data_IF_025578750674
#
_entry.id   IF_025578750674
#
_cell.length_a   1.000
_cell.length_b   1.000
_cell.length_c   1.000
_cell.angle_alpha   90.00
_cell.angle_beta   90.00
_cell.angle_gamma   90.00
#
_symmetry.space_group_name_H-M   'P 1'
#
loop_
_entity.id
_entity.type
_entity.pdbx_description
1 polymer ?
#
# COMPACT_ATOMS: atom_id res chain seq x y z
N UNK A 1 24.19 -22.59 -23.05
CA UNK A 1 25.23 -22.91 -21.48
C UNK A 1 24.86 -21.83 -20.82
N UNK A 2 24.70 -21.43 -19.27
CA UNK A 2 24.94 -20.06 -18.53
C UNK A 2 25.78 -19.98 -18.75
N UNK A 3 26.97 -18.22 -18.33
CA UNK A 3 27.81 -18.08 -18.62
C UNK A 3 28.58 -18.51 -16.94
N UNK A 4 29.99 -19.09 -17.65
CA UNK A 4 31.22 -19.47 -16.49
C UNK A 4 30.96 -19.11 -15.17
N UNK A 5 30.81 -17.39 -14.96
CA UNK A 5 30.78 -17.19 -13.74
C UNK A 5 29.92 -17.13 -12.85
N UNK A 6 28.76 -17.44 -13.09
CA UNK A 6 27.30 -18.23 -11.91
C UNK A 6 27.62 -19.67 -11.93
N UNK A 7 28.34 -19.78 -12.05
CA UNK A 7 28.96 -21.43 -11.55
C UNK A 7 29.41 -21.60 -10.41
N UNK A 8 29.62 -20.47 -9.41
CA UNK A 8 29.90 -20.36 -8.06
C UNK A 8 28.74 -20.72 -7.15
N UNK A 9 29.94 -21.22 -5.93
CA UNK A 9 28.75 -22.13 -5.07
C UNK A 9 28.02 -21.11 -4.27
N UNK A 10 28.52 -19.69 -4.42
CA UNK A 10 27.43 -18.83 -3.97
C UNK A 10 27.78 -17.94 -4.93
N UNK A 11 26.40 -17.35 -5.53
CA UNK A 11 25.93 -16.34 -6.37
C UNK A 11 25.38 -15.17 -5.64
N UNK A 12 26.01 -14.18 -5.14
CA UNK A 12 25.14 -12.80 -4.60
C UNK A 12 24.25 -12.21 -5.30
N UNK A 13 23.26 -12.33 -5.16
CA UNK A 13 21.73 -11.59 -5.80
C UNK A 13 21.65 -10.51 -5.61
N UNK A 14 22.09 -9.75 -6.89
CA UNK A 14 22.07 -8.20 -6.84
C UNK A 14 20.73 -7.84 -7.43
N UNK A 15 20.18 -6.67 -7.31
CA UNK A 15 18.45 -6.31 -7.66
C UNK A 15 19.58 -5.17 -8.94
N UNK A 16 18.82 -5.48 -10.22
CA UNK A 16 18.94 -4.70 -11.68
C UNK A 16 17.94 -4.32 -11.91
N UNK A 17 18.09 -3.08 -12.64
CA UNK A 17 19.42 -1.83 -12.52
C UNK A 17 19.86 -1.87 -11.37
N UNK A 18 21.20 -1.38 -11.02
CA UNK A 18 21.81 -1.24 -9.80
C UNK A 18 21.28 0.79 -9.58
N UNK A 19 19.53 0.56 -9.29
CA UNK A 19 18.99 1.68 -8.71
C UNK A 19 19.54 2.69 -7.25
N UNK A 20 19.59 3.75 -8.26
CA UNK A 20 20.04 4.86 -7.41
C UNK A 20 19.23 5.37 -6.36
N UNK A 21 17.90 4.95 -6.73
CA UNK A 21 16.85 5.41 -5.28
C UNK A 21 15.90 4.09 -5.03
N UNK A 22 15.00 4.56 -4.21
CA UNK A 22 13.95 3.30 -3.46
C UNK A 22 12.51 3.61 -4.01
N UNK A 23 12.03 3.09 -4.59
CA UNK A 23 10.44 3.68 -4.64
C UNK A 23 9.86 3.96 -3.30
N UNK A 24 8.49 5.18 -3.40
CA UNK A 24 7.82 4.91 -2.16
C UNK A 24 6.83 3.78 -1.78
N UNK A 25 6.56 3.16 -0.68
CA UNK A 25 6.05 1.83 -0.71
C UNK A 25 4.69 2.37 -0.08
N UNK A 26 4.03 1.37 -0.74
CA UNK A 26 2.28 2.02 0.01
C UNK A 26 1.73 0.32 -0.19
N UNK A 27 1.35 -0.09 1.00
CA UNK A 27 0.47 -0.98 1.74
C UNK A 27 -0.85 -0.93 1.30
N UNK A 28 -1.71 -2.01 0.26
CA UNK A 28 -3.08 -1.86 -0.10
C UNK A 28 -3.77 -2.78 0.65
N UNK A 29 -4.62 -2.37 1.36
CA UNK A 29 -5.42 -3.27 1.93
C UNK A 29 -7.29 -3.40 2.07
N UNK A 30 -8.03 -4.55 2.54
CA UNK A 30 -9.14 -4.51 2.32
C UNK A 30 -9.89 -4.67 3.93
N UNK A 31 -8.92 -4.95 5.14
CA UNK A 31 -9.47 -5.73 6.09
C UNK A 31 -8.49 -5.20 7.33
N UNK A 32 -9.09 -5.37 8.10
CA UNK A 32 -8.30 -5.10 9.57
C UNK A 32 -7.10 -5.19 9.74
N UNK A 33 -6.62 -6.63 9.33
CA UNK A 33 -4.84 -7.16 9.18
C UNK A 33 -4.45 -6.18 8.64
N UNK A 34 -4.23 -5.75 7.46
CA UNK A 34 -3.99 -4.46 6.72
C UNK A 34 -3.62 -3.39 7.49
N UNK A 35 -4.93 -3.22 7.83
CA UNK A 35 -4.42 -1.42 8.69
C UNK A 35 -3.28 -1.76 10.06
N UNK A 36 -3.41 -2.78 10.84
CA UNK A 36 -2.93 -3.17 11.54
C UNK A 36 -1.40 -3.79 11.33
N UNK A 37 -1.18 -4.30 9.95
CA UNK A 37 0.39 -4.36 9.26
C UNK A 37 0.76 -2.39 9.28
N UNK A 38 -0.17 -1.89 8.10
CA UNK A 38 0.47 -0.89 7.86
C UNK A 38 1.42 0.15 8.91
N UNK A 39 0.25 0.39 10.11
CA UNK A 39 0.16 1.30 11.73
C UNK A 39 1.70 -0.03 12.34
N UNK A 40 1.94 -0.62 12.40
CA UNK A 40 2.73 -1.54 12.91
C UNK A 40 4.55 -1.12 12.10
N UNK A 41 4.14 -1.22 10.97
CA UNK A 41 5.38 -1.45 9.76
C UNK A 41 5.75 0.36 9.61
N UNK A 42 4.71 1.24 10.07
CA UNK A 42 5.12 2.71 9.82
C UNK A 42 5.03 2.83 8.10
N UNK A 43 3.91 2.30 7.46
CA UNK A 43 3.71 2.42 6.31
C UNK A 43 2.51 3.48 5.25
N UNK A 44 2.71 3.67 4.23
CA UNK A 44 1.66 4.35 3.72
C UNK A 44 0.78 3.45 3.71
N UNK A 45 -0.59 3.81 4.09
CA UNK A 45 -1.99 3.05 3.84
C UNK A 45 -3.06 3.49 2.60
N UNK A 46 -3.60 2.55 2.01
CA UNK A 46 -4.79 2.82 1.11
C UNK A 46 -5.79 1.49 1.54
N UNK A 47 -6.80 2.16 1.76
CA UNK A 47 -8.25 1.13 2.20
C UNK A 47 -8.73 0.89 0.91
N UNK A 48 -9.19 -0.13 0.31
CA UNK A 48 -9.81 -0.50 -0.63
C UNK A 48 -11.76 -0.18 -0.35
N UNK A 49 -11.75 0.36 0.21
CA UNK A 49 -13.35 1.19 0.10
C UNK A 49 -14.74 0.36 -0.73
N UNK A 50 -14.21 0.71 -1.97
CA UNK A 50 -14.41 -0.08 -3.39
C UNK A 50 -14.82 -1.80 -3.34
N UNK A 51 -14.45 -2.37 -2.66
CA UNK A 51 -14.69 -3.27 -2.31
C UNK A 51 -15.38 -4.04 -1.11
N UNK A 52 -15.06 -3.82 0.13
CA UNK A 52 -15.46 -3.82 1.26
C UNK A 52 -16.43 -3.31 1.96
N UNK A 53 -16.83 -2.04 1.60
CA UNK A 53 -17.40 -1.00 2.42
C UNK A 53 -17.12 -0.88 3.83
N UNK A 54 -18.05 -1.76 4.44
CA UNK A 54 -18.25 -2.33 6.38
C UNK A 54 -16.77 -2.15 6.64
N UNK A 55 -16.61 -1.34 7.50
CA UNK A 55 -15.35 -1.49 8.61
C UNK A 55 -14.08 -0.60 8.62
N UNK A 56 -14.58 0.35 6.93
CA UNK A 56 -13.35 1.24 6.56
C UNK A 56 -12.93 2.28 7.60
N UNK A 57 -13.89 2.92 8.46
CA UNK A 57 -13.88 3.98 8.98
C UNK A 57 -13.24 3.20 10.37
N UNK A 58 -13.31 2.03 10.91
CA UNK A 58 -12.42 1.35 12.01
C UNK A 58 -10.84 1.09 11.47
N UNK A 59 -10.93 1.03 10.05
CA UNK A 59 -9.39 0.02 10.12
C UNK A 59 -8.74 1.72 9.96
N UNK A 60 -9.30 3.11 9.32
CA UNK A 60 -8.60 3.81 9.11
C UNK A 60 -8.27 4.47 10.22
N UNK A 61 -9.62 4.63 11.23
CA UNK A 61 -8.97 5.07 12.29
C UNK A 61 -8.32 4.35 13.36
N UNK A 62 -7.88 3.12 13.02
CA UNK A 62 -6.59 1.93 14.04
C UNK A 62 -5.45 2.42 13.52
N UNK A 63 -5.54 2.53 12.14
CA UNK A 63 -4.24 2.85 11.45
C UNK A 63 -3.93 4.26 12.06
N UNK A 64 -4.61 5.17 11.92
CA UNK A 64 -3.71 6.65 12.46
C UNK A 64 -3.47 6.51 13.90
N UNK A 65 -4.69 6.08 14.79
CA UNK A 65 -3.85 6.12 16.32
C UNK A 65 -3.32 5.12 16.63
N UNK A 66 -3.06 4.35 16.18
CA UNK A 66 -1.56 2.72 15.83
C UNK A 66 -0.79 2.90 15.36
N UNK A 67 -0.54 4.31 14.65
CA UNK A 67 0.80 4.62 13.74
C UNK A 67 1.95 4.34 14.53
N UNK A 68 2.82 3.31 13.97
CA UNK A 68 4.15 3.69 14.51
C UNK A 68 5.09 4.10 13.56
N UNK A 69 5.57 5.53 13.71
CA UNK A 69 6.51 5.70 12.31
C UNK A 69 8.00 5.24 12.15
N UNK A 70 8.08 5.75 10.75
CA UNK A 70 9.48 4.76 10.39
C UNK A 70 10.05 5.98 9.89
N UNK A 71 11.55 5.38 9.71
CA UNK A 71 12.76 6.08 9.14
C UNK A 71 12.13 7.00 7.46
N UNK A 72 11.27 5.98 6.97
CA UNK A 72 10.92 6.58 5.31
C UNK A 72 9.01 7.24 5.44
N UNK A 73 8.64 7.11 6.52
CA UNK A 73 7.70 7.35 6.88
C UNK A 73 7.26 7.68 8.69
N UNK A 74 7.45 9.65 8.20
CA UNK A 74 7.07 10.05 10.31
C UNK A 74 5.67 10.14 10.58
N UNK A 75 4.90 9.83 9.86
CA UNK A 75 3.46 10.56 9.91
C UNK A 75 3.10 9.90 9.29
N UNK A 76 1.57 9.02 9.75
CA UNK A 76 0.32 8.87 9.08
C UNK A 76 -0.02 9.19 7.53
N UNK A 77 0.34 8.30 6.91
CA UNK A 77 -0.26 8.73 5.53
C UNK A 77 -0.55 7.92 4.91
N UNK A 78 -2.24 8.78 4.22
CA UNK A 78 -3.31 7.36 3.75
C UNK A 78 -4.40 8.25 2.63
N UNK A 79 -4.98 7.81 2.16
CA UNK A 79 -6.19 8.21 0.92
C UNK A 79 -7.09 6.62 0.78
N UNK A 80 -8.31 7.07 0.24
CA UNK A 80 -9.13 5.72 0.04
C UNK A 80 -9.28 5.53 -1.37
N UNK A 81 -9.73 4.51 -1.40
CA UNK A 81 -10.06 4.16 -3.00
C UNK A 81 -11.71 4.12 -3.14
N UNK A 82 -12.40 4.57 -3.88
CA UNK A 82 -14.04 4.85 -3.80
C UNK A 82 -14.85 4.29 -5.42
N UNK A 83 -15.80 4.39 -5.37
CA UNK A 83 -16.20 3.82 -6.87
C UNK A 83 -17.14 5.53 -6.78
N UNK A 84 -16.92 6.14 -8.10
CA UNK A 84 -17.57 6.98 -8.52
C UNK A 84 -18.21 7.22 -9.70
N UNK A 85 -19.58 7.73 -9.82
CA UNK A 85 -20.26 7.72 -11.06
C UNK A 85 -20.57 9.37 -10.79
N UNK A 86 -20.16 10.01 -12.06
CA UNK A 86 -20.25 11.36 -12.05
C UNK A 86 -21.07 11.98 -13.57
N UNK A 87 -22.17 12.50 -13.29
CA UNK A 87 -22.81 13.18 -14.33
C UNK A 87 -23.34 14.40 -14.23
N UNK A 88 -24.15 15.36 -15.09
CA UNK A 88 -24.83 16.64 -14.86
C UNK A 88 -26.16 16.53 -13.81
N UNK A 89 -27.20 15.43 -13.55
CA UNK A 89 -27.69 15.25 -12.93
C UNK A 89 -27.36 13.86 -11.81
N UNK A 90 -28.17 13.80 -10.58
CA UNK A 90 -28.26 12.53 -10.12
C UNK A 90 -29.25 11.66 -10.42
N UNK A 91 -30.05 11.37 -11.25
CA UNK A 91 -30.80 10.88 -11.85
C UNK A 91 -29.65 10.37 -13.43
N UNK A 92 -28.99 10.82 -13.93
CA UNK A 92 -28.25 10.41 -14.99
C UNK A 92 -26.98 9.59 -14.09
N UNK A 93 -26.81 9.89 -13.11
CA UNK A 93 -25.51 9.04 -12.22
C UNK A 93 -25.88 7.54 -11.89
N UNK A 94 -27.30 7.68 -11.70
CA UNK A 94 -27.83 6.37 -11.30
C UNK A 94 -28.27 5.21 -11.60
N UNK A 95 -28.38 5.91 -13.26
CA UNK A 95 -29.14 4.99 -14.52
C UNK A 95 -28.07 4.01 -15.01
#
# INVERSE_FOLDING_TARGET
>A
PLPRDLMRDNYVLKATPAATTEPRLWLLGSSMYSARLAAAKGLPYVFAHHFAGQGTEEAMQFYRDNFQPSETTPEPVTFLTVNAAVAETYDEAVR
#
